data_IF_759752162707
#
_entry.id   IF_759752162707
#
_cell.length_a   1.000
_cell.length_b   1.000
_cell.length_c   1.000
_cell.angle_alpha   90.00
_cell.angle_beta   90.00
_cell.angle_gamma   90.00
#
_symmetry.space_group_name_H-M   'P 1'
#
loop_
_entity.id
_entity.type
_entity.pdbx_description
1 polymer ?
#
# COMPACT_ATOMS: atom_id res chain seq x y z
N UNK A 1 -39.14 69.21 -1.63
CA UNK A 1 -40.24 69.01 -1.59
C UNK A 1 -40.48 68.02 -3.09
N UNK A 2 -41.51 66.92 -2.95
CA UNK A 2 -41.64 65.99 -4.26
C UNK A 2 -40.59 64.99 -4.28
N UNK A 3 -40.93 63.68 -3.10
CA UNK A 3 -42.26 62.91 -2.98
C UNK A 3 -41.69 61.72 -4.45
N UNK A 4 -41.02 60.55 -3.62
CA UNK A 4 -41.30 58.94 -4.04
C UNK A 4 -41.29 58.55 -5.52
N UNK A 5 -40.14 57.49 -5.47
CA UNK A 5 -40.88 56.35 -6.10
C UNK A 5 -40.13 55.12 -5.60
N UNK A 6 -40.53 54.47 -4.96
CA UNK A 6 -39.92 52.79 -3.95
C UNK A 6 -40.95 51.82 -4.96
N UNK A 7 -39.42 50.79 -5.70
CA UNK A 7 -39.81 50.05 -6.03
C UNK A 7 -39.41 48.89 -5.37
N UNK A 8 -40.60 48.39 -4.73
CA UNK A 8 -40.70 46.99 -4.24
C UNK A 8 -41.75 45.99 -5.54
N UNK A 9 -40.32 44.72 -5.52
CA UNK A 9 -41.10 43.25 -5.70
C UNK A 9 -40.18 42.35 -5.92
N UNK A 10 -40.02 41.71 -4.63
CA UNK A 10 -41.18 40.27 -4.39
C UNK A 10 -40.39 39.12 -4.64
N UNK A 11 -39.87 38.59 -4.16
CA UNK A 11 -39.61 37.06 -4.25
C UNK A 11 -41.14 35.69 -4.19
N UNK A 12 -40.99 34.86 -4.80
CA UNK A 12 -41.85 33.73 -3.95
C UNK A 12 -40.64 32.43 -4.15
N UNK A 13 -40.69 31.69 -4.24
CA UNK A 13 -41.64 30.56 -2.85
C UNK A 13 -41.55 29.42 -3.33
N UNK A 14 -41.32 28.34 -2.19
CA UNK A 14 -40.90 27.38 -2.77
C UNK A 14 -41.61 25.95 -3.73
N UNK A 15 -41.43 25.00 -4.25
CA UNK A 15 -42.21 24.06 -4.64
C UNK A 15 -41.27 22.91 -5.08
N UNK A 16 -41.60 22.09 -4.04
CA UNK A 16 -41.04 20.51 -4.05
C UNK A 16 -41.43 19.94 -4.88
N UNK A 17 -40.99 18.79 -5.74
CA UNK A 17 -41.85 17.26 -5.72
C UNK A 17 -40.88 16.14 -5.66
N UNK A 18 -41.11 14.85 -5.05
CA UNK A 18 -40.74 13.80 -4.65
C UNK A 18 -40.27 12.73 -5.55
N UNK A 19 -39.23 12.48 -5.15
CA UNK A 19 -39.04 10.74 -5.63
C UNK A 19 -37.87 10.16 -4.48
N UNK A 20 -39.11 9.76 -3.69
CA UNK A 20 -38.64 8.63 -2.48
C UNK A 20 -38.32 7.42 -3.18
N UNK A 21 -36.91 6.76 -2.92
CA UNK A 21 -36.59 5.50 -3.17
C UNK A 21 -36.99 4.54 -1.68
N UNK A 22 -37.06 4.44 -1.32
CA UNK A 22 -37.32 3.37 -0.29
C UNK A 22 -36.17 2.48 -0.05
N UNK A 23 -35.33 2.62 0.62
CA UNK A 23 -34.50 1.51 1.42
C UNK A 23 -34.72 0.88 2.78
N UNK A 24 -35.13 -0.05 2.78
CA UNK A 24 -35.38 -0.86 4.10
C UNK A 24 -34.34 -0.57 5.15
N UNK A 25 -34.46 -0.12 6.10
CA UNK A 25 -33.36 -0.10 7.13
C UNK A 25 -33.99 -1.20 7.90
N UNK A 26 -32.61 -2.52 7.91
CA UNK A 26 -32.55 -3.15 8.69
C UNK A 26 -31.43 -2.77 9.85
N UNK A 27 -32.61 -2.19 11.11
CA UNK A 27 -32.16 -2.32 12.53
C UNK A 27 -31.37 -3.34 13.17
N UNK A 28 -29.99 -3.24 12.77
CA UNK A 28 -29.52 -4.44 13.97
C UNK A 28 -28.96 -3.69 15.37
N UNK A 29 -29.77 -4.51 16.41
CA UNK A 29 -30.19 -4.13 17.98
C UNK A 29 -28.78 -3.75 18.48
N UNK A 30 -28.02 -2.87 18.80
CA UNK A 30 -27.12 -2.17 20.43
C UNK A 30 -27.83 -3.62 21.31
N UNK A 31 -26.72 -4.41 21.78
CA UNK A 31 -27.25 -5.03 22.68
C UNK A 31 -25.55 -4.69 23.76
N UNK A 32 -25.82 -3.83 24.85
CA UNK A 32 -24.82 -4.16 26.01
C UNK A 32 -24.10 -5.09 26.00
N UNK A 33 -22.75 -5.51 26.24
CA UNK A 33 -22.08 -6.57 26.63
C UNK A 33 -21.14 -5.92 27.70
N UNK A 34 -21.87 -6.19 28.97
CA UNK A 34 -21.43 -6.28 30.38
C UNK A 34 -19.91 -6.97 30.60
N UNK A 35 -18.94 -6.22 31.72
CA UNK A 35 -17.66 -6.75 31.60
C UNK A 35 -17.84 -8.29 32.16
N UNK A 36 -17.07 -9.09 31.70
CA UNK A 36 -17.05 -10.74 31.72
C UNK A 36 -15.52 -10.66 31.85
N UNK A 37 -15.26 -11.28 33.51
CA UNK A 37 -13.94 -11.98 34.34
C UNK A 37 -12.82 -12.25 33.63
N UNK A 38 -12.16 -12.08 33.67
CA UNK A 38 -10.36 -12.65 33.34
C UNK A 38 -10.03 -14.18 33.70
N UNK A 39 -10.62 -15.29 32.98
CA UNK A 39 -9.97 -16.78 33.75
C UNK A 39 -8.98 -16.90 33.24
N UNK A 40 -7.60 -16.76 34.92
CA UNK A 40 -6.17 -16.91 34.49
C UNK A 40 -5.87 -18.52 34.22
N UNK A 41 -5.34 -19.15 33.37
CA UNK A 41 -4.74 -20.38 33.07
C UNK A 41 -3.31 -20.80 33.13
N UNK A 42 -2.48 -21.01 34.34
CA UNK A 42 -1.36 -21.34 34.18
C UNK A 42 -0.64 -22.37 33.43
N UNK A 43 0.21 -21.64 33.20
CA UNK A 43 1.33 -22.68 32.44
C UNK A 43 2.09 -23.85 32.82
N UNK A 44 1.06 -25.29 32.14
CA UNK A 44 2.16 -26.53 32.27
C UNK A 44 3.39 -26.36 32.02
N UNK A 45 3.76 -27.21 32.48
CA UNK A 45 5.70 -27.48 32.40
C UNK A 45 5.35 -28.53 31.21
N UNK A 46 6.83 -28.24 30.36
CA UNK A 46 7.63 -29.30 29.52
C UNK A 46 7.69 -31.24 29.74
N UNK A 47 7.21 -31.40 28.91
CA UNK A 47 7.60 -33.37 28.89
C UNK A 47 8.46 -33.78 27.57
N UNK A 48 9.05 -34.23 27.79
CA UNK A 48 9.98 -34.88 26.38
C UNK A 48 9.76 -35.89 25.94
N UNK A 49 10.31 -35.35 24.31
CA UNK A 49 10.07 -36.65 23.47
C UNK A 49 10.86 -38.41 23.83
N UNK A 50 10.05 -38.75 23.22
CA UNK A 50 10.32 -40.15 22.94
C UNK A 50 11.38 -40.25 21.68
N UNK A 51 12.29 -41.13 21.63
CA UNK A 51 13.44 -41.71 21.37
C UNK A 51 12.86 -42.55 19.74
N UNK A 52 13.08 -43.29 18.67
CA UNK A 52 12.79 -44.42 17.74
C UNK A 52 14.19 -44.93 18.05
N UNK A 53 13.46 -46.52 17.84
CA UNK A 53 14.87 -47.70 17.80
C UNK A 53 14.23 -48.07 16.13
N UNK A 54 15.32 -49.13 15.51
CA UNK A 54 15.37 -48.91 14.03
C UNK A 54 14.41 -50.39 13.64
N UNK A 55 14.12 -50.31 12.28
CA UNK A 55 13.82 -51.30 11.68
C UNK A 55 14.67 -51.82 10.57
N UNK A 56 14.92 -53.49 10.09
CA UNK A 56 15.54 -54.03 9.79
C UNK A 56 15.66 -53.81 8.07
N UNK A 57 16.70 -53.86 7.54
CA UNK A 57 17.47 -54.04 5.98
C UNK A 57 16.58 -55.30 5.37
N UNK A 58 15.73 -54.90 3.85
CA UNK A 58 15.84 -55.98 3.32
C UNK A 58 16.06 -55.07 1.77
N UNK A 59 17.20 -56.19 0.71
CA UNK A 59 17.85 -56.26 -0.21
C UNK A 59 16.94 -57.01 -0.85
N UNK A 60 16.59 -56.42 -1.85
CA UNK A 60 16.43 -57.08 -3.84
C UNK A 60 16.24 -55.88 -4.52
N UNK A 61 16.78 -56.63 -6.16
CA UNK A 61 18.07 -56.05 -6.87
C UNK A 61 17.49 -55.48 -7.97
N UNK A 62 18.89 -55.07 -8.64
CA UNK A 62 19.15 -54.34 -9.51
C UNK A 62 18.12 -54.47 -10.93
N UNK A 63 17.51 -53.56 -11.89
CA UNK A 63 16.95 -53.90 -13.02
C UNK A 63 17.11 -52.89 -13.28
N UNK A 64 18.42 -52.74 -14.71
CA UNK A 64 19.05 -51.77 -15.59
C UNK A 64 18.19 -52.33 -17.08
N UNK A 65 17.36 -50.95 -16.88
CA UNK A 65 16.42 -50.13 -18.66
C UNK A 65 16.05 -49.09 -18.86
N UNK A 66 15.77 -48.30 -20.17
CA UNK A 66 17.02 -47.56 -20.61
C UNK A 66 16.50 -46.09 -20.34
N UNK A 67 17.53 -45.00 -20.78
CA UNK A 67 17.37 -43.36 -21.11
C UNK A 67 16.72 -42.94 -22.06
N UNK A 68 14.76 -42.71 -21.82
CA UNK A 68 14.20 -42.18 -22.94
C UNK A 68 14.34 -40.49 -22.56
N UNK A 69 14.99 -40.41 -23.42
CA UNK A 69 15.05 -38.58 -23.69
C UNK A 69 13.78 -38.10 -23.60
N UNK A 70 13.44 -37.21 -22.56
CA UNK A 70 11.90 -36.47 -23.10
C UNK A 70 12.56 -35.14 -23.38
N UNK A 71 12.08 -34.58 -24.57
CA UNK A 71 12.51 -33.34 -24.87
C UNK A 71 11.87 -31.93 -24.50
N UNK A 72 12.57 -30.89 -23.74
CA UNK A 72 11.77 -29.63 -23.38
C UNK A 72 10.71 -29.48 -22.46
N UNK A 73 10.85 -29.36 -20.76
CA UNK A 73 10.92 -28.62 -19.98
C UNK A 73 10.52 -27.54 -19.87
N UNK A 74 9.82 -26.71 -20.62
CA UNK A 74 9.93 -24.67 -20.43
C UNK A 74 9.92 -24.97 -19.14
N UNK A 75 10.65 -25.13 -18.11
CA UNK A 75 10.08 -23.97 -17.05
C UNK A 75 8.76 -23.51 -17.00
N UNK A 76 7.70 -23.28 -16.72
CA UNK A 76 6.88 -22.52 -16.19
C UNK A 76 7.28 -20.88 -15.49
N UNK A 77 6.97 -20.03 -16.51
CA UNK A 77 7.88 -18.52 -15.83
C UNK A 77 6.79 -18.53 -14.50
N UNK A 78 7.35 -18.18 -13.41
CA UNK A 78 6.93 -18.20 -12.09
C UNK A 78 5.73 -17.03 -12.42
N UNK A 79 4.53 -17.80 -11.74
CA UNK A 79 3.25 -17.03 -12.36
C UNK A 79 2.89 -15.95 -11.27
N UNK A 80 2.64 -14.57 -11.99
CA UNK A 80 2.11 -13.30 -11.50
C UNK A 80 2.05 -13.61 -9.74
N UNK A 81 2.72 -12.94 -9.03
CA UNK A 81 2.47 -13.29 -7.69
C UNK A 81 1.79 -12.17 -7.40
N UNK A 82 -0.22 -11.92 -6.95
CA UNK A 82 -0.71 -10.97 -6.26
C UNK A 82 0.00 -10.34 -4.55
N UNK A 83 0.10 -9.21 -4.75
CA UNK A 83 0.04 -8.64 -3.27
C UNK A 83 -0.89 -9.03 -2.46
N UNK A 84 -0.96 -9.64 -1.11
CA UNK A 84 -1.63 -9.73 -0.37
C UNK A 84 -2.66 -8.59 -0.10
N UNK A 85 -4.01 -9.13 -0.08
CA UNK A 85 -5.33 -8.25 0.69
C UNK A 85 -4.84 -8.34 2.12
N UNK A 86 -4.90 -7.13 2.83
CA UNK A 86 -4.84 -7.23 4.39
C UNK A 86 -6.29 -6.68 4.54
N UNK A 87 -6.96 -7.33 5.13
CA UNK A 87 -8.74 -6.85 5.71
C UNK A 87 -8.72 -6.26 7.39
N UNK A 88 -8.65 -5.70 7.54
CA UNK A 88 -9.06 -5.26 9.14
C UNK A 88 -10.32 -6.30 9.14
N UNK A 89 -10.23 -7.38 10.00
CA UNK A 89 -11.73 -7.62 10.46
C UNK A 89 -11.45 -8.67 11.59
N UNK A 90 -11.96 -8.56 12.51
CA UNK A 90 -12.19 -8.87 14.05
C UNK A 90 -12.54 -10.53 14.36
N UNK A 91 -13.66 -10.61 13.03
CA UNK A 91 -14.36 -12.03 12.81
C UNK A 91 -13.74 -12.61 11.08
N UNK A 92 -12.94 -13.91 11.59
CA UNK A 92 -12.58 -14.47 10.34
C UNK A 92 -13.21 -15.39 9.61
N UNK A 93 -14.27 -16.00 10.17
CA UNK A 93 -15.35 -16.77 9.80
C UNK A 93 -16.36 -16.22 9.01
N UNK A 94 -16.65 -15.02 9.09
CA UNK A 94 -17.43 -14.38 8.41
C UNK A 94 -16.91 -13.81 7.19
N UNK A 95 -15.46 -13.78 7.15
CA UNK A 95 -14.70 -12.84 6.27
C UNK A 95 -14.68 -14.17 5.11
N UNK A 96 -14.68 -15.57 5.74
CA UNK A 96 -14.10 -17.25 5.07
C UNK A 96 -15.55 -16.87 4.08
N UNK A 97 -16.45 -16.59 4.98
CA UNK A 97 -17.68 -17.56 4.29
C UNK A 97 -18.57 -16.60 3.22
N UNK A 98 -18.13 -15.32 3.53
CA UNK A 98 -18.22 -14.34 2.64
C UNK A 98 -17.75 -14.53 1.05
N UNK A 99 -16.25 -14.76 1.41
CA UNK A 99 -15.10 -14.93 0.47
C UNK A 99 -15.37 -16.29 -0.61
N UNK A 100 -16.09 -17.48 0.31
CA UNK A 100 -16.12 -18.80 -0.33
C UNK A 100 -16.99 -18.70 -1.70
N UNK A 101 -17.84 -18.02 -2.05
CA UNK A 101 -18.44 -17.95 -3.02
C UNK A 101 -17.74 -16.81 -4.34
N UNK A 102 -16.88 -16.04 -3.75
CA UNK A 102 -16.38 -15.00 -4.50
C UNK A 102 -15.07 -15.79 -5.47
N UNK A 103 -14.35 -16.14 -4.70
CA UNK A 103 -12.67 -16.61 -5.31
C UNK A 103 -12.28 -17.58 -4.34
N UNK A 104 -11.25 -18.41 -4.82
CA UNK A 104 -10.93 -19.57 -4.22
C UNK A 104 -9.39 -18.34 -4.07
N UNK A 105 -9.17 -18.72 -2.82
CA UNK A 105 -8.13 -17.92 -1.55
C UNK A 105 -7.67 -18.81 -0.46
N UNK A 106 -6.69 -18.16 -0.34
CA UNK A 106 -6.17 -18.64 0.41
C UNK A 106 -5.43 -17.67 1.95
N UNK A 107 -5.94 -18.38 3.14
CA UNK A 107 -5.68 -17.09 4.73
C UNK A 107 -4.25 -17.15 5.11
N UNK A 108 -4.12 -16.20 5.56
CA UNK A 108 -2.91 -16.11 6.94
C UNK A 108 -3.44 -14.93 8.19
N UNK A 109 -3.69 -15.51 9.24
CA UNK A 109 -4.11 -14.49 10.40
C UNK A 109 -3.10 -13.71 11.27
N UNK A 110 -3.03 -12.58 10.98
CA UNK A 110 -1.69 -11.74 11.47
C UNK A 110 -2.52 -10.69 12.20
N UNK A 111 -1.35 -10.11 13.15
CA UNK A 111 -2.31 -9.43 14.60
C UNK A 111 -3.04 -8.16 14.09
N UNK A 112 -2.85 -7.47 12.70
CA UNK A 112 -3.63 -6.52 12.23
C UNK A 112 -4.39 -6.54 11.34
N UNK A 113 -4.78 -8.27 11.73
CA UNK A 113 -6.44 -8.51 10.33
C UNK A 113 -5.75 -9.90 10.05
N UNK A 114 -6.35 -10.26 8.79
CA UNK A 114 -6.15 -11.28 7.61
C UNK A 114 -5.84 -11.01 6.58
N UNK A 115 -5.12 -11.32 6.05
CA UNK A 115 -4.40 -11.79 4.64
C UNK A 115 -4.77 -12.67 4.05
N UNK A 116 -5.30 -12.28 2.81
CA UNK A 116 -5.98 -12.79 1.73
C UNK A 116 -4.83 -13.50 0.79
N UNK A 117 -4.94 -14.25 -0.07
CA UNK A 117 -3.88 -14.29 -0.90
C UNK A 117 -4.96 -15.07 -2.10
N UNK A 118 -4.30 -14.76 -3.57
CA UNK A 118 -5.11 -14.17 -4.79
C UNK A 118 -4.18 -15.30 -5.42
N UNK A 119 -4.70 -15.96 -6.67
CA UNK A 119 -3.88 -16.27 -7.68
C UNK A 119 -3.89 -15.86 -8.52
N UNK A 120 -5.55 -15.67 -9.00
CA UNK A 120 -5.96 -14.98 -10.55
C UNK A 120 -5.98 -13.57 -10.49
N UNK A 121 -5.70 -13.07 -11.70
CA UNK A 121 -6.01 -11.68 -11.45
C UNK A 121 -7.55 -11.12 -11.56
N UNK A 122 -8.51 -11.83 -12.32
CA UNK A 122 -10.48 -12.01 -12.04
C UNK A 122 -10.43 -11.75 -10.66
N UNK A 123 -10.56 -13.17 -10.06
CA UNK A 123 -10.25 -13.45 -8.26
C UNK A 123 -9.86 -11.94 -7.76
N UNK A 124 -8.35 -11.23 -7.85
CA UNK A 124 -7.88 -10.56 -7.10
C UNK A 124 -9.27 -8.69 -7.16
N UNK A 125 -9.51 -9.07 -8.57
CA UNK A 125 -10.77 -7.51 -8.72
C UNK A 125 -12.34 -8.16 -8.17
N UNK A 126 -12.75 -9.91 -8.04
CA UNK A 126 -13.91 -9.50 -7.46
C UNK A 126 -13.64 -9.50 -6.45
N UNK A 127 -12.34 -9.91 -5.64
CA UNK A 127 -12.50 -9.87 -3.92
C UNK A 127 -12.24 -8.43 -3.62
N UNK A 128 -11.45 -7.46 -4.61
CA UNK A 128 -11.59 -6.10 -4.16
C UNK A 128 -12.97 -5.53 -4.10
N UNK A 129 -13.62 -5.25 -5.32
CA UNK A 129 -14.95 -5.34 -5.24
C UNK A 129 -16.01 -5.09 -4.47
N UNK A 130 -15.79 -6.85 -4.12
CA UNK A 130 -16.70 -7.51 -2.92
C UNK A 130 -16.48 -6.78 -1.26
N UNK A 131 -15.09 -6.45 -1.24
CA UNK A 131 -14.61 -5.65 0.04
C UNK A 131 -14.56 -4.21 -0.05
N UNK A 132 -14.76 -3.72 -1.16
CA UNK A 132 -15.33 -2.32 -1.43
C UNK A 132 -17.03 -2.16 -1.29
N UNK A 133 -17.80 -3.15 -1.95
CA UNK A 133 -19.41 -2.87 -1.77
C UNK A 133 -19.95 -3.43 0.17
N UNK A 134 -18.87 -4.57 0.48
CA UNK A 134 -19.11 -4.75 2.14
C UNK A 134 -18.59 -3.36 2.39
N UNK A 135 -18.08 -2.72 2.68
CA UNK A 135 -17.60 -1.06 3.04
C UNK A 135 -16.48 -1.90 4.17
N UNK A 136 -15.82 -2.92 3.92
CA UNK A 136 -15.26 -3.40 4.70
C UNK A 136 -13.61 -2.54 4.99
N UNK A 137 -12.97 -2.56 5.78
CA UNK A 137 -11.76 -1.73 5.64
C UNK A 137 -10.76 -2.74 5.76
N UNK A 138 -9.66 -2.41 4.64
CA UNK A 138 -8.41 -2.92 4.02
C UNK A 138 -7.66 -2.18 3.34
N UNK A 139 -6.36 -3.44 2.88
CA UNK A 139 -5.47 -2.05 1.99
C UNK A 139 -4.74 -3.38 1.23
N UNK A 140 -3.87 -3.22 -0.38
CA UNK A 140 -3.31 -3.90 -0.65
C UNK A 140 -1.77 -3.15 -1.24
N UNK A 141 -1.40 -3.78 -2.36
CA UNK A 141 -0.08 -3.19 -2.56
C UNK A 141 -0.41 -3.15 -4.28
N UNK A 142 0.57 -2.14 -4.89
CA UNK A 142 0.62 -2.22 -6.14
C UNK A 142 1.14 -3.70 -6.74
N UNK A 143 0.35 -3.88 -8.14
CA UNK A 143 1.28 -5.18 -8.40
C UNK A 143 2.60 -5.00 -9.07
N UNK A 144 3.28 -6.01 -9.04
CA UNK A 144 4.62 -5.97 -9.55
C UNK A 144 4.51 -5.46 -11.18
N UNK A 145 4.27 -5.73 -11.73
CA UNK A 145 3.70 -5.45 -13.37
C UNK A 145 3.37 -3.32 -13.45
N UNK A 146 3.04 -3.41 -12.20
CA UNK A 146 2.08 -1.62 -12.27
C UNK A 146 3.17 -0.88 -11.56
N UNK A 147 4.65 -1.67 -10.84
CA UNK A 147 5.68 -0.88 -10.20
C UNK A 147 6.16 0.13 -11.26
N UNK A 148 6.57 1.32 -11.69
CA UNK A 148 7.31 1.98 -12.37
C UNK A 148 8.65 1.46 -12.36
N UNK A 149 9.73 1.81 -13.18
CA UNK A 149 11.03 1.85 -13.46
C UNK A 149 10.76 3.50 -13.23
N UNK A 150 11.98 3.56 -12.42
CA UNK A 150 12.29 5.06 -11.59
C UNK A 150 13.54 5.49 -11.54
N UNK A 151 13.86 6.46 -12.58
CA UNK A 151 15.24 6.96 -12.59
C UNK A 151 15.33 8.67 -12.16
N UNK A 152 16.51 8.93 -12.62
CA UNK A 152 16.66 10.74 -12.03
C UNK A 152 17.73 10.94 -13.15
N UNK A 153 16.47 11.94 -13.76
CA UNK A 153 17.93 12.97 -15.01
C UNK A 153 18.38 14.07 -13.41
N UNK A 154 19.56 14.35 -13.76
CA UNK A 154 20.43 15.40 -13.34
C UNK A 154 20.93 16.66 -14.36
N UNK A 155 20.88 17.31 -14.18
CA UNK A 155 21.56 18.63 -15.14
C UNK A 155 20.50 19.91 -15.94
N UNK A 156 19.64 19.24 -15.65
CA UNK A 156 18.45 20.04 -16.52
C UNK A 156 17.64 20.87 -15.19
N UNK A 157 17.55 22.57 -15.87
CA UNK A 157 17.25 23.56 -15.50
C UNK A 157 16.02 23.71 -15.05
N UNK A 158 15.40 24.63 -14.14
CA UNK A 158 13.64 24.86 -14.31
C UNK A 158 13.29 24.88 -15.19
N UNK A 159 12.43 23.32 -15.01
CA UNK A 159 11.77 23.29 -16.75
C UNK A 159 10.38 22.70 -16.04
N UNK A 160 9.25 22.84 -17.47
CA UNK A 160 7.94 22.39 -16.97
C UNK A 160 8.02 20.82 -17.20
N UNK A 161 7.46 19.88 -16.51
CA UNK A 161 7.35 18.60 -16.79
C UNK A 161 6.45 18.15 -17.89
N UNK A 162 5.56 18.66 -18.53
CA UNK A 162 5.35 18.83 -19.89
C UNK A 162 6.55 19.03 -21.23
N UNK A 163 7.56 19.71 -20.80
CA UNK A 163 8.51 20.17 -22.11
C UNK A 163 9.04 18.72 -21.60
N UNK A 164 9.82 18.39 -20.49
CA UNK A 164 10.78 17.17 -20.16
C UNK A 164 10.34 15.75 -21.08
N UNK A 165 8.63 16.05 -20.84
CA UNK A 165 8.11 14.66 -20.94
C UNK A 165 8.12 14.71 -22.70
N UNK A 166 7.82 15.72 -23.57
CA UNK A 166 7.86 15.60 -25.00
C UNK A 166 8.89 15.37 -25.50
N UNK A 167 10.15 16.16 -24.83
CA UNK A 167 11.30 15.54 -25.44
C UNK A 167 11.92 14.04 -24.83
N UNK A 168 11.18 13.47 -23.83
CA UNK A 168 11.34 12.30 -23.73
C UNK A 168 10.96 11.15 -24.34
N UNK A 169 9.69 11.59 -25.06
CA UNK A 169 9.07 10.89 -25.80
C UNK A 169 9.21 10.88 -27.33
N UNK A 170 10.13 11.99 -28.17
CA UNK A 170 10.72 12.24 -29.01
C UNK A 170 11.62 11.30 -29.23
N UNK A 171 12.17 11.09 -28.23
CA UNK A 171 13.23 9.77 -28.22
C UNK A 171 13.23 8.68 -27.85
N UNK A 172 11.90 8.39 -28.14
CA UNK A 172 10.93 6.95 -27.72
C UNK A 172 11.08 6.33 -26.52
N UNK A 173 11.07 7.31 -25.44
CA UNK A 173 11.17 6.91 -24.37
C UNK A 173 9.56 6.92 -23.62
N UNK A 174 9.01 5.66 -23.09
CA UNK A 174 7.47 5.78 -23.03
C UNK A 174 7.33 5.40 -20.99
N UNK A 175 6.90 7.52 -20.85
CA UNK A 175 6.88 8.18 -19.73
C UNK A 175 5.92 7.79 -19.59
N UNK A 176 5.59 7.55 -17.97
CA UNK A 176 4.67 7.17 -17.26
C UNK A 176 4.44 8.84 -16.48
N UNK A 177 5.04 9.04 -15.63
CA UNK A 177 5.29 10.43 -14.94
C UNK A 177 6.59 11.27 -14.72
N UNK A 178 6.40 12.54 -14.34
CA UNK A 178 7.75 13.28 -13.99
C UNK A 178 7.41 14.01 -12.97
N UNK A 179 8.79 13.81 -11.92
CA UNK A 179 8.28 15.09 -11.00
C UNK A 179 9.46 15.37 -10.51
N UNK A 180 9.53 16.78 -9.99
CA UNK A 180 10.10 17.56 -9.85
C UNK A 180 10.93 16.94 -8.66
N UNK A 181 11.86 17.05 -8.16
CA UNK A 181 12.86 16.99 -6.70
C UNK A 181 13.34 17.68 -6.54
N UNK A 182 12.62 18.58 -5.23
CA UNK A 182 13.37 19.49 -4.13
C UNK A 182 14.12 19.30 -3.29
N UNK A 183 15.45 19.88 -3.24
CA UNK A 183 16.51 19.35 -2.06
C UNK A 183 16.31 20.05 -1.04
N UNK A 184 16.58 20.00 0.10
CA UNK A 184 15.94 20.41 1.26
C UNK A 184 16.79 22.10 1.02
N UNK A 185 17.60 22.26 0.93
CA UNK A 185 18.29 23.53 0.70
C UNK A 185 18.55 24.37 -0.54
N UNK A 186 17.65 24.15 -1.15
CA UNK A 186 17.48 24.75 -2.69
C UNK A 186 17.06 26.17 -2.42
N UNK A 187 18.16 27.21 -2.60
CA UNK A 187 17.94 28.47 -2.13
C UNK A 187 16.81 28.40 -3.70
N UNK A 188 16.25 29.64 -3.54
CA UNK A 188 15.13 30.42 -4.78
C UNK A 188 16.03 30.84 -5.95
N UNK A 189 17.26 31.10 -6.09
CA UNK A 189 18.25 31.32 -6.82
C UNK A 189 19.10 30.11 -7.72
N UNK A 190 18.91 28.97 -7.19
CA UNK A 190 19.71 27.94 -7.90
C UNK A 190 18.48 26.91 -8.44
N UNK A 191 18.58 27.82 -9.78
CA UNK A 191 18.19 27.26 -11.19
C UNK A 191 18.93 26.37 -12.07
N UNK A 192 19.93 26.73 -11.82
CA UNK A 192 21.25 25.09 -12.56
C UNK A 192 21.36 23.97 -12.02
N UNK A 193 20.81 22.96 -13.03
CA UNK A 193 20.79 21.44 -11.62
C UNK A 193 19.80 20.82 -11.18
N UNK A 194 18.47 21.08 -11.74
CA UNK A 194 17.21 20.81 -10.80
C UNK A 194 17.11 18.86 -11.18
N UNK A 195 16.79 18.49 -10.08
CA UNK A 195 16.56 16.87 -9.89
C UNK A 195 15.38 16.51 -10.64
N UNK A 196 14.80 15.91 -11.93
CA UNK A 196 13.42 15.24 -11.80
C UNK A 196 13.23 13.39 -11.96
N UNK A 197 12.62 13.17 -11.46
CA UNK A 197 12.09 11.73 -10.82
C UNK A 197 11.20 11.54 -12.33
N UNK A 198 12.02 10.29 -13.29
CA UNK A 198 11.08 10.01 -14.21
C UNK A 198 10.71 8.40 -13.85
N UNK A 199 9.23 8.19 -13.91
CA UNK A 199 8.55 7.31 -14.62
C UNK A 199 8.39 6.40 -15.38
N UNK A 200 8.65 5.42 -15.85
CA UNK A 200 9.05 4.87 -17.09
C UNK A 200 8.40 3.52 -16.67
N UNK A 201 7.61 3.02 -17.69
CA UNK A 201 7.10 1.47 -17.67
C UNK A 201 7.67 0.48 -17.53
N UNK A 202 7.55 -0.39 -16.70
CA UNK A 202 8.64 -1.51 -16.41
C UNK A 202 8.62 -2.45 -18.10
N UNK A 203 10.04 -2.99 -18.65
CA UNK A 203 9.93 -3.84 -19.31
C UNK A 203 10.09 -2.73 -20.90
N UNK A 204 9.62 -1.53 -20.67
CA UNK A 204 10.08 -0.60 -22.55
C UNK A 204 11.21 -0.47 -22.35
N UNK A 205 12.27 -0.24 -21.39
CA UNK A 205 13.43 0.29 -21.93
C UNK A 205 14.62 -0.10 -19.90
N UNK A 206 15.89 0.11 -20.60
CA UNK A 206 16.85 0.03 -19.67
C UNK A 206 17.52 1.11 -19.33
N UNK A 207 18.57 1.12 -17.85
CA UNK A 207 19.17 2.24 -17.80
C UNK A 207 20.12 2.04 -18.54
N UNK A 208 21.04 1.29 -19.39
CA UNK A 208 22.09 1.73 -20.03
C UNK A 208 21.64 2.10 -21.61
N UNK A 209 20.58 1.88 -21.88
CA UNK A 209 19.88 2.85 -22.93
C UNK A 209 19.59 4.00 -22.94
N UNK A 210 19.20 4.19 -21.83
CA UNK A 210 19.03 5.45 -21.40
C UNK A 210 20.18 5.93 -21.26
N UNK A 211 21.62 6.13 -21.03
CA UNK A 211 22.49 6.43 -20.73
C UNK A 211 23.56 7.40 -21.88
N UNK A 212 22.52 6.45 -23.39
CA UNK A 212 22.82 6.44 -24.31
C UNK A 212 22.70 8.07 -24.96
N UNK A 213 21.29 8.85 -24.03
CA UNK A 213 21.13 10.10 -24.40
C UNK A 213 21.84 10.78 -23.40
N UNK A 214 22.58 11.49 -23.94
CA UNK A 214 23.60 12.75 -23.43
C UNK A 214 23.23 13.98 -22.80
N UNK A 215 22.32 14.24 -23.96
CA UNK A 215 21.42 15.67 -23.72
C UNK A 215 19.96 15.81 -24.30
N UNK A 216 19.30 16.28 -23.43
CA UNK A 216 18.00 16.82 -23.90
C UNK A 216 17.46 18.12 -24.54
N UNK A 217 17.27 18.94 -24.92
CA UNK A 217 17.12 20.19 -25.85
C UNK A 217 18.57 21.10 -25.82
N UNK A 218 19.68 20.17 -26.21
CA UNK A 218 20.83 20.95 -26.16
C UNK A 218 21.18 21.14 -24.72
N UNK A 219 20.81 20.50 -23.71
CA UNK A 219 21.40 20.43 -22.32
C UNK A 219 21.90 19.29 -21.65
N UNK A 220 23.50 19.34 -21.46
CA UNK A 220 23.73 17.88 -21.29
C UNK A 220 22.95 17.67 -20.05
N UNK A 221 22.93 16.19 -19.71
CA UNK A 221 22.47 15.77 -18.74
C UNK A 221 22.82 14.20 -18.53
N UNK A 222 22.50 14.02 -16.84
CA UNK A 222 22.96 12.55 -16.05
C UNK A 222 21.94 11.64 -15.86
N UNK A 223 21.70 10.19 -16.19
CA UNK A 223 21.04 9.34 -16.20
C UNK A 223 21.32 8.63 -14.62
N UNK A 224 20.59 8.73 -13.73
CA UNK A 224 21.00 7.96 -12.05
C UNK A 224 19.62 7.06 -12.13
N UNK A 225 20.00 5.62 -11.33
CA UNK A 225 19.39 4.67 -10.84
C UNK A 225 18.28 5.73 -9.74
N UNK A 226 17.19 5.36 -9.67
CA UNK A 226 16.50 6.02 -8.55
C UNK A 226 16.71 5.11 -7.47
N UNK A 227 17.66 5.63 -6.18
CA UNK A 227 18.09 4.17 -5.20
C UNK A 227 16.97 4.56 -4.33
N UNK A 228 15.80 5.21 -4.09
CA UNK A 228 14.76 5.57 -3.41
C UNK A 228 16.13 6.50 -1.90
N UNK A 229 15.35 7.32 -1.42
CA UNK A 229 15.95 8.35 0.00
C UNK A 229 16.10 7.11 1.11
N UNK A 230 16.31 6.73 1.24
CA UNK A 230 16.87 6.18 3.42
C UNK A 230 15.63 6.48 3.85
N UNK A 231 13.94 6.36 3.60
CA UNK A 231 12.95 7.22 3.50
C UNK A 231 12.84 5.72 5.05
N UNK A 232 12.13 6.07 6.13
CA UNK A 232 11.89 5.20 6.88
C UNK A 232 10.75 4.24 6.63
N UNK A 233 9.77 4.13 7.63
CA UNK A 233 8.71 3.01 7.25
C UNK A 233 8.07 4.53 6.72
N UNK A 234 7.14 3.49 5.86
CA UNK A 234 6.38 3.59 4.58
C UNK A 234 5.01 4.20 5.22
N UNK A 235 4.51 5.45 5.76
CA UNK A 235 3.28 5.59 6.55
C UNK A 235 2.03 6.16 5.66
N UNK A 236 0.71 5.50 5.75
CA UNK A 236 -0.22 5.70 5.10
C UNK A 236 -0.76 7.07 5.43
N UNK A 237 -0.66 8.00 4.21
CA UNK A 237 -1.27 9.37 4.89
C UNK A 237 -3.50 9.42 5.09
N UNK A 238 -3.96 8.24 4.72
CA UNK A 238 -4.99 7.83 4.81
C UNK A 238 -5.71 7.81 6.23
N UNK A 239 -4.98 6.12 6.60
CA UNK A 239 -5.53 5.63 8.13
C UNK A 239 -4.24 5.85 8.84
N UNK A 240 -2.98 6.52 8.88
CA UNK A 240 -1.87 6.77 9.55
C UNK A 240 -1.13 5.40 9.84
N UNK A 241 -1.48 4.58 9.19
CA UNK A 241 -0.99 3.40 9.41
C UNK A 241 0.62 2.80 8.68
N UNK A 242 1.43 1.77 9.12
CA UNK A 242 2.73 2.08 8.83
C UNK A 242 2.96 0.43 8.05
N UNK A 243 3.67 0.45 6.82
CA UNK A 243 4.07 -0.38 5.67
C UNK A 243 3.31 -0.19 4.27
N UNK A 244 2.19 0.51 4.40
CA UNK A 244 1.64 0.49 3.05
C UNK A 244 0.96 2.40 2.69
N UNK A 245 0.95 2.34 1.41
CA UNK A 245 0.73 3.88 0.49
C UNK A 245 -0.88 4.06 0.67
N UNK A 246 -1.66 5.09 0.62
CA UNK A 246 -2.62 5.65 0.50
C UNK A 246 -3.63 5.22 -0.94
N UNK A 247 -2.96 4.74 -1.85
CA UNK A 247 -3.44 4.65 -2.80
C UNK A 247 -4.54 2.95 -2.93
N UNK A 248 -3.62 2.40 -2.04
CA UNK A 248 -4.50 0.67 -1.79
C UNK A 248 -4.85 1.14 -0.85
N UNK A 249 -5.80 1.76 -0.53
CA UNK A 249 -6.16 1.92 1.44
C UNK A 249 -7.57 2.22 1.35
N UNK A 250 -7.91 1.67 1.55
CA UNK A 250 -9.83 1.86 1.82
C UNK A 250 -10.37 1.70 3.60
N UNK A 251 -8.78 1.64 4.45
CA UNK A 251 -9.02 1.54 5.67
C UNK A 251 -9.92 3.04 6.03
N UNK A 252 -10.21 3.49 7.39
CA UNK A 252 -11.04 4.95 7.88
C UNK A 252 -10.17 6.26 7.24
N UNK A 253 -10.23 6.90 7.39
CA UNK A 253 -9.50 8.10 6.88
C UNK A 253 -9.23 8.81 8.74
N UNK A 254 -7.74 9.01 9.08
CA UNK A 254 -7.80 9.90 10.58
C UNK A 254 -7.03 10.70 10.27
N UNK A 255 -6.89 11.41 11.12
CA UNK A 255 -6.08 13.01 11.43
C UNK A 255 -5.12 12.63 12.27
N UNK A 256 -3.89 13.58 11.69
CA UNK A 256 -2.48 13.67 12.31
C UNK A 256 -2.21 14.13 13.49
N UNK A 257 -3.07 15.08 13.85
CA UNK A 257 -3.01 15.84 14.94
C UNK A 257 -3.25 15.40 15.95
N UNK A 258 -4.92 14.69 15.81
CA UNK A 258 -6.20 13.96 16.95
C UNK A 258 -6.54 12.84 17.01
N UNK A 259 -5.62 12.32 15.89
CA UNK A 259 -6.26 10.85 15.84
C UNK A 259 -7.77 10.26 14.96
N UNK A 260 -8.40 11.12 15.31
CA UNK A 260 -10.01 10.74 15.24
C UNK A 260 -10.43 10.76 13.74
N UNK A 261 -11.79 10.27 13.02
CA UNK A 261 -11.73 10.17 11.72
C UNK A 261 -12.27 10.94 10.84
N UNK A 262 -11.11 12.28 10.80
CA UNK A 262 -11.22 13.04 9.68
C UNK A 262 -9.94 13.46 9.34
N UNK A 263 -10.42 14.49 8.07
CA UNK A 263 -8.93 15.04 7.49
C UNK A 263 -8.34 16.23 8.76
N UNK A 264 -6.95 16.23 8.70
CA UNK A 264 -6.15 17.27 9.32
C UNK A 264 -6.74 18.54 8.96
N UNK A 265 -7.49 18.67 7.51
CA UNK A 265 -8.22 20.48 7.28
C UNK A 265 -9.47 20.15 7.73
N UNK A 266 -10.00 19.26 8.46
CA UNK A 266 -11.22 19.25 9.09
C UNK A 266 -11.09 19.58 10.80
N UNK A 267 -9.78 19.33 11.21
CA UNK A 267 -9.46 19.25 12.27
C UNK A 267 -9.64 20.46 13.09
N UNK A 268 -10.87 20.63 14.33
CA UNK A 268 -11.18 21.23 14.82
C UNK A 268 -10.27 21.10 16.57
N UNK A 269 -9.25 20.55 16.72
CA UNK A 269 -8.05 20.63 17.84
C UNK A 269 -7.20 21.98 17.45
N UNK A 270 -7.19 22.67 18.64
CA UNK A 270 -7.07 23.85 18.61
C UNK A 270 -5.28 23.71 18.87
N UNK A 271 -4.30 24.74 18.24
CA UNK A 271 -2.87 24.45 18.33
C UNK A 271 -2.10 24.26 19.58
N UNK A 272 -3.55 24.43 20.64
CA UNK A 272 -2.98 24.31 22.02
C UNK A 272 -3.28 23.00 22.49
N UNK A 273 -4.33 21.92 22.09
CA UNK A 273 -4.79 20.51 22.42
C UNK A 273 -3.17 19.67 22.24
N UNK A 274 -3.20 19.03 23.43
CA UNK A 274 -2.26 18.36 23.05
C UNK A 274 -2.25 16.88 21.88
N UNK A 275 -1.26 16.60 21.11
CA UNK A 275 -1.81 15.96 19.97
C UNK A 275 -1.83 14.43 20.47
N UNK A 276 -2.49 13.59 19.65
CA UNK A 276 -2.92 12.64 19.68
C UNK A 276 -2.29 11.33 18.77
N UNK A 277 -1.68 10.92 19.11
CA UNK A 277 -1.58 9.69 17.86
C UNK A 277 -2.09 8.06 17.63
N UNK A 278 -2.63 8.17 16.50
CA UNK A 278 -3.84 7.21 16.06
C UNK A 278 -3.25 6.26 16.01
N UNK A 279 -1.84 6.21 16.05
CA UNK A 279 -1.26 4.71 16.14
C UNK A 279 -0.81 3.93 17.74
N UNK A 280 -0.40 4.97 18.39
CA UNK A 280 0.02 4.59 19.77
C UNK A 280 -0.92 5.11 20.88
N UNK A 281 -1.70 6.04 20.66
CA UNK A 281 -2.50 7.12 21.70
C UNK A 281 -1.15 7.91 22.51
N UNK A 282 -0.07 7.94 22.15
CA UNK A 282 0.63 8.76 22.96
C UNK A 282 0.68 9.99 22.16
N UNK A 283 0.82 11.38 23.40
CA UNK A 283 0.99 12.67 23.07
C UNK A 283 1.83 12.97 22.14
N UNK A 284 1.93 12.72 20.72
CA UNK A 284 2.61 13.20 20.15
C UNK A 284 1.24 13.41 18.56
N UNK A 285 1.68 13.93 17.52
CA UNK A 285 1.53 13.46 16.37
C UNK A 285 1.69 12.21 15.72
N UNK A 286 0.84 11.44 14.49
CA UNK A 286 0.57 10.28 14.39
C UNK A 286 2.10 9.96 13.30
N UNK A 287 2.81 11.41 12.99
CA UNK A 287 3.83 11.00 11.59
C UNK A 287 5.12 11.47 13.07
N UNK A 288 5.40 10.85 14.05
CA UNK A 288 6.12 11.60 15.18
C UNK A 288 7.35 10.17 15.01
N UNK A 289 8.70 10.49 15.11
CA UNK A 289 9.72 9.23 14.77
C UNK A 289 9.93 8.83 15.63
N UNK A 290 9.54 9.17 16.79
CA UNK A 290 9.24 9.03 18.23
C UNK A 290 8.70 8.26 19.18
N UNK A 291 7.77 7.90 17.91
CA UNK A 291 6.77 6.89 18.24
C UNK A 291 6.84 5.40 18.62
N UNK A 292 6.52 4.68 19.66
CA UNK A 292 6.65 3.51 19.88
C UNK A 292 6.25 2.19 18.94
N UNK A 293 5.11 2.27 18.53
CA UNK A 293 4.28 1.53 17.19
C UNK A 293 5.22 1.75 16.18
N UNK A 294 5.96 2.98 15.66
CA UNK A 294 6.67 3.28 14.41
C UNK A 294 8.03 2.26 14.88
N UNK A 295 8.50 2.82 15.72
CA UNK A 295 9.75 1.88 16.23
C UNK A 295 9.77 0.52 16.05
N UNK A 296 8.89 -0.09 16.59
CA UNK A 296 7.86 -1.85 16.76
C UNK A 296 8.34 -2.18 15.33
N UNK A 297 7.50 -1.47 14.45
CA UNK A 297 7.47 -1.63 12.73
C UNK A 297 8.84 -1.66 12.04
N UNK A 298 9.63 -0.45 12.34
CA UNK A 298 11.54 -0.53 11.90
C UNK A 298 11.66 -1.69 12.61
N UNK A 299 11.48 -1.85 13.55
CA UNK A 299 12.06 -3.54 14.21
C UNK A 299 11.98 -4.56 13.60
N UNK A 300 10.72 -4.80 13.32
CA UNK A 300 9.98 -6.01 12.43
C UNK A 300 10.59 -6.00 10.73
N UNK A 301 10.34 -4.83 10.21
CA UNK A 301 11.29 -4.52 9.06
C UNK A 301 12.39 -5.51 8.94
N UNK A 302 13.51 -4.38 9.39
CA UNK A 302 14.85 -4.84 9.69
C UNK A 302 15.32 -6.10 9.80
N UNK A 303 14.57 -6.86 11.12
CA UNK A 303 14.70 -8.90 11.03
C UNK A 303 14.21 -9.02 9.67
N UNK A 304 13.19 -9.03 8.98
CA UNK A 304 12.72 -9.50 8.01
C UNK A 304 13.51 -9.30 6.75
N UNK A 305 14.31 -8.00 6.77
CA UNK A 305 15.57 -8.09 5.72
C UNK A 305 16.97 -8.96 6.07
N UNK A 306 16.91 -8.77 6.90
CA UNK A 306 18.29 -9.73 8.13
C UNK A 306 17.83 -11.12 7.43
N UNK A 307 16.85 -11.48 7.78
CA UNK A 307 16.58 -12.47 7.90
C UNK A 307 16.78 -13.42 6.02
N UNK A 308 15.96 -12.85 5.69
CA UNK A 308 16.23 -12.67 3.47
C UNK A 308 17.57 -12.53 3.41
N UNK A 309 18.33 -11.59 3.57
CA UNK A 309 19.78 -11.55 3.62
C UNK A 309 20.68 -12.89 4.00
N UNK A 310 20.13 -13.38 4.82
CA UNK A 310 20.94 -14.83 5.50
C UNK A 310 20.34 -16.13 4.62
N UNK A 311 19.28 -15.83 3.75
CA UNK A 311 19.22 -16.93 3.48
C UNK A 311 19.78 -17.05 2.15
N UNK A 312 19.51 -15.85 1.33
CA UNK A 312 20.47 -15.42 -0.03
C UNK A 312 22.33 -15.37 0.11
N UNK A 313 22.46 -15.68 1.60
CA UNK A 313 24.29 -16.36 1.01
C UNK A 313 24.80 -17.38 1.77
N UNK A 314 23.35 -18.33 2.13
CA UNK A 314 23.73 -19.47 2.50
C UNK A 314 23.55 -20.75 1.15
N UNK A 315 23.02 -20.38 -0.14
CA UNK A 315 23.13 -20.70 -1.26
C UNK A 315 24.12 -20.55 -2.14
#
# INVERSE_FOLDING_TARGET
MVKKKKTEEISPGALGDERKCDSMQIKINEMDVEEGEFIRVERGTKRAAPTPSPVPDVTVPDATVPEATVPGVTVPKPSQRFPPIVVKNPRFQELRTALQHVANVEYQIVGVGTKVFVKREEDFAAVLTFLETSNCEFYTHDLPKNRPFKVVIRGLPLMEECDIQQCLEQEGVQVTGIYRIKRRHEGDGDNGNCLYLIHIKKGTTRLSELKEIRALLSIRIRWEAFRGGRRGVTQCLRCLGFGHGSRNCAMRKRCMNCGQEHGVAECTADATDEPKCANCGGKHRANDKECSNRARFEQIRQQASNRQRRQTAGD
#
